data_IF_818727390395
#
_entry.id   IF_818727390395
#
_cell.length_a   1.000
_cell.length_b   1.000
_cell.length_c   1.000
_cell.angle_alpha   90.00
_cell.angle_beta   90.00
_cell.angle_gamma   90.00
#
_symmetry.space_group_name_H-M   'P 1'
#
loop_
_entity.id
_entity.type
_entity.pdbx_description
1 polymer ?
#
# COMPACT_ATOMS: atom_id res chain seq x y z
N UNK A 1 -2.23 -0.43 30.38
CA UNK A 1 -1.76 -0.20 28.85
C UNK A 1 -2.32 -1.35 28.34
N UNK A 2 -3.34 -1.23 27.41
CA UNK A 2 -3.10 -2.20 26.42
C UNK A 2 -2.42 -2.63 25.67
N UNK A 3 -1.60 -3.89 25.09
CA UNK A 3 -1.27 -4.17 24.27
C UNK A 3 -1.83 -3.90 22.87
N UNK A 4 -1.77 -3.06 22.33
CA UNK A 4 -2.63 -2.86 20.91
C UNK A 4 -1.81 -3.61 20.03
N UNK A 5 -1.78 -5.24 19.67
CA UNK A 5 -1.20 -5.60 18.90
C UNK A 5 -0.62 -5.25 17.18
N UNK A 6 0.60 -4.63 17.06
CA UNK A 6 0.74 -3.87 16.23
C UNK A 6 0.30 -4.59 15.13
N UNK A 7 -1.14 -4.11 14.44
CA UNK A 7 -1.40 -4.77 12.75
C UNK A 7 -0.21 -4.21 12.17
N UNK A 8 -0.01 -5.51 11.30
CA UNK A 8 1.66 -5.50 10.58
C UNK A 8 0.96 -5.07 9.25
N UNK A 9 -0.05 -5.00 8.75
CA UNK A 9 -1.20 -5.30 7.64
C UNK A 9 -2.52 -5.10 7.15
N UNK A 10 -3.10 -4.33 6.32
CA UNK A 10 -4.41 -4.64 6.11
C UNK A 10 -4.60 -4.70 4.66
N UNK A 11 -4.60 -6.44 4.39
CA UNK A 11 -5.29 -6.36 3.61
C UNK A 11 -6.31 -6.99 2.62
N UNK A 12 -7.35 -7.50 3.85
CA UNK A 12 -8.70 -8.02 3.67
C UNK A 12 -9.22 -7.00 4.73
N UNK A 13 -10.93 -7.75 4.88
CA UNK A 13 -11.96 -7.50 5.87
C UNK A 13 -11.34 -8.07 7.43
N UNK A 14 -10.79 -9.35 7.15
CA UNK A 14 -10.59 -9.96 7.93
C UNK A 14 -9.65 -9.73 9.09
N UNK A 15 -9.22 -8.46 8.61
CA UNK A 15 -7.68 -8.07 9.36
C UNK A 15 -8.66 -6.95 10.02
N UNK A 16 -9.83 -6.59 10.13
CA UNK A 16 -10.59 -5.71 10.64
C UNK A 16 -10.81 -6.28 12.32
N UNK A 17 -10.67 -5.82 13.34
CA UNK A 17 -10.99 -6.76 14.81
C UNK A 17 -12.47 -6.39 15.00
N UNK A 18 -13.26 -5.67 14.32
CA UNK A 18 -14.63 -5.00 14.78
C UNK A 18 -15.15 -3.97 13.36
N UNK A 19 -15.57 -4.65 12.92
CA UNK A 19 -16.32 -3.64 10.96
C UNK A 19 -17.26 -2.88 11.61
N UNK A 20 -18.19 -2.58 12.20
CA UNK A 20 -18.96 -1.65 13.02
C UNK A 20 -18.71 -0.54 13.19
N UNK A 21 -17.47 -0.82 14.37
CA UNK A 21 -16.86 0.10 15.26
C UNK A 21 -15.71 1.03 14.17
N UNK A 22 -15.14 0.01 13.14
CA UNK A 22 -14.66 0.84 11.56
C UNK A 22 -15.83 1.38 10.95
N UNK A 23 -16.88 0.94 10.83
CA UNK A 23 -17.96 2.13 9.87
C UNK A 23 -18.27 3.45 11.10
N UNK A 24 -18.72 3.28 12.02
CA UNK A 24 -18.75 3.92 12.75
C UNK A 24 -17.69 4.98 12.87
N UNK A 25 -16.08 4.56 13.00
CA UNK A 25 -14.90 5.51 13.00
C UNK A 25 -14.97 6.42 11.59
N UNK A 26 -15.22 5.71 10.82
CA UNK A 26 -15.32 6.05 9.45
C UNK A 26 -16.10 7.63 9.12
N UNK A 27 -17.37 6.96 9.82
CA UNK A 27 -18.37 8.73 10.09
C UNK A 27 -17.86 9.37 10.72
N UNK A 28 -17.58 9.11 12.04
CA UNK A 28 -16.76 10.14 13.08
C UNK A 28 -15.72 11.02 12.01
N UNK A 29 -15.11 10.82 11.26
CA UNK A 29 -13.89 11.11 10.62
C UNK A 29 -14.42 12.28 9.17
N UNK A 30 -15.32 11.54 8.54
CA UNK A 30 -16.53 12.27 8.02
C UNK A 30 -16.92 13.28 8.29
N UNK A 31 -17.47 13.24 9.54
CA UNK A 31 -17.94 14.44 9.95
C UNK A 31 -16.41 15.30 10.88
N UNK A 32 -15.58 15.64 11.07
CA UNK A 32 -14.97 15.93 11.59
C UNK A 32 -13.18 15.29 10.96
N UNK A 33 -12.98 15.68 9.36
CA UNK A 33 -12.02 15.23 9.11
C UNK A 33 -10.48 15.51 9.28
N UNK A 34 -10.51 16.66 10.64
CA UNK A 34 -9.07 16.82 10.80
C UNK A 34 -8.96 16.55 12.29
N UNK A 35 -9.66 15.68 13.07
CA UNK A 35 -9.24 15.44 14.51
C UNK A 35 -8.42 14.35 14.84
N UNK A 36 -8.19 13.64 13.62
CA UNK A 36 -6.48 12.85 13.88
C UNK A 36 -5.16 13.25 13.12
N UNK A 37 -5.04 15.14 12.91
CA UNK A 37 -4.28 14.98 11.80
C UNK A 37 -2.83 14.77 12.82
N UNK A 38 -3.15 14.58 13.83
CA UNK A 38 -1.32 14.38 14.64
C UNK A 38 -0.95 13.07 14.78
N UNK A 39 -2.10 12.09 14.25
CA UNK A 39 -1.56 10.80 14.21
C UNK A 39 -0.29 10.50 13.17
N UNK A 40 -0.77 10.99 12.42
CA UNK A 40 0.39 10.90 11.11
C UNK A 40 2.17 12.00 10.91
N UNK A 41 1.62 12.48 12.22
CA UNK A 41 2.90 13.54 12.35
C UNK A 41 3.99 13.19 12.32
N UNK A 42 4.92 13.62 11.19
CA UNK A 42 6.46 13.21 10.76
C UNK A 42 6.44 11.34 10.58
N UNK A 43 5.40 11.24 9.91
CA UNK A 43 4.91 9.93 8.76
C UNK A 43 5.09 10.05 7.42
N UNK A 44 5.35 9.31 7.04
CA UNK A 44 5.12 9.24 5.46
C UNK A 44 4.32 7.55 4.99
N UNK A 45 3.69 7.82 4.24
CA UNK A 45 2.48 7.32 3.75
C UNK A 45 3.24 7.16 1.81
N UNK A 46 3.62 5.75 1.67
CA UNK A 46 3.71 5.53 0.27
C UNK A 46 2.53 5.27 -0.53
N UNK A 47 2.28 5.51 -1.30
CA UNK A 47 1.16 5.11 -2.44
C UNK A 47 1.40 4.50 -3.30
N UNK A 48 1.86 3.24 -3.97
CA UNK A 48 2.24 2.49 -4.70
C UNK A 48 1.11 2.27 -5.94
N UNK A 49 1.24 2.88 -7.19
CA UNK A 49 0.00 2.79 -8.16
C UNK A 49 0.75 1.56 -9.31
N UNK A 50 0.17 0.57 -9.24
CA UNK A 50 0.50 -0.66 -10.40
C UNK A 50 -0.34 -0.15 -11.93
N UNK A 51 -1.14 0.14 -11.68
CA UNK A 51 -2.26 0.55 -12.52
C UNK A 51 -2.70 1.96 -12.30
N UNK A 52 -3.47 2.55 -13.82
CA UNK A 52 -4.15 3.86 -13.64
C UNK A 52 -4.93 4.27 -12.47
N UNK A 53 -5.19 5.33 -11.91
CA UNK A 53 -6.51 5.23 -10.81
C UNK A 53 -6.54 7.25 -11.00
N UNK A 54 -7.56 7.10 -10.49
CA UNK A 54 -7.86 8.67 -10.18
C UNK A 54 -8.72 8.78 -8.65
N UNK A 55 -9.75 7.72 -8.44
CA UNK A 55 -10.46 7.97 -7.18
C UNK A 55 -9.61 7.35 -6.29
N UNK A 56 -9.10 6.19 -6.46
CA UNK A 56 -8.05 5.42 -5.30
C UNK A 56 -6.85 6.75 -4.76
N UNK A 57 -6.31 7.49 -6.11
CA UNK A 57 -5.51 8.07 -6.08
C UNK A 57 -5.37 9.64 -5.54
N UNK A 58 -6.68 9.80 -5.25
CA UNK A 58 -7.00 10.89 -5.02
C UNK A 58 -7.82 11.24 -3.55
N UNK A 59 -8.40 10.01 -3.03
CA UNK A 59 -8.75 9.81 -1.83
C UNK A 59 -8.17 9.63 -0.67
N UNK A 60 -6.95 8.30 -1.00
CA UNK A 60 -5.74 8.21 -0.35
C UNK A 60 -4.97 9.06 0.00
N UNK A 61 -4.09 9.96 -0.91
CA UNK A 61 -3.95 10.82 -0.62
C UNK A 61 -4.56 12.06 -0.08
N UNK A 62 -5.61 12.92 0.05
CA UNK A 62 -6.68 13.38 1.12
C UNK A 62 -6.23 12.75 2.33
N UNK A 63 -6.54 11.24 2.45
CA UNK A 63 -6.79 10.49 3.86
C UNK A 63 -5.48 10.76 4.26
N UNK A 64 -4.03 10.48 3.49
CA UNK A 64 -2.87 10.52 4.40
C UNK A 64 -2.41 11.85 5.04
N UNK A 65 -2.61 13.01 3.81
CA UNK A 65 -2.95 14.60 4.97
C UNK A 65 -3.44 15.49 5.32
N UNK A 66 -4.93 14.63 6.03
CA UNK A 66 -5.98 14.52 6.89
C UNK A 66 -5.42 13.91 8.24
N UNK A 67 -4.49 12.94 7.92
CA UNK A 67 -3.91 12.49 9.73
C UNK A 67 -2.38 13.02 9.79
N UNK A 68 -2.25 14.08 8.85
CA UNK A 68 -1.04 15.17 8.80
C UNK A 68 0.32 14.06 8.55
N UNK A 69 0.13 13.71 7.97
CA UNK A 69 1.49 12.39 7.21
C UNK A 69 1.47 13.09 6.02
N UNK A 70 2.64 13.45 5.61
CA UNK A 70 3.75 13.25 4.37
C UNK A 70 3.51 11.94 3.27
N UNK A 71 3.04 12.08 1.87
CA UNK A 71 2.80 11.31 0.89
C UNK A 71 3.37 11.63 -0.55
N UNK A 72 3.83 10.70 -0.36
CA UNK A 72 4.71 10.03 -1.34
C UNK A 72 3.68 9.06 -2.82
N UNK A 73 3.89 9.69 -3.55
CA UNK A 73 2.87 9.01 -4.80
C UNK A 73 4.11 7.96 -5.74
N UNK A 74 4.41 7.15 -5.77
CA UNK A 74 4.83 6.55 -6.86
C UNK A 74 4.08 5.54 -8.05
N UNK A 75 4.31 6.20 -9.29
CA UNK A 75 4.32 5.02 -10.50
C UNK A 75 4.88 3.67 -10.55
N UNK A 76 4.49 2.38 -10.86
CA UNK A 76 5.10 1.31 -11.00
C UNK A 76 4.30 0.58 -12.46
N UNK A 77 4.08 1.78 -13.66
CA UNK A 77 3.51 1.06 -14.96
C UNK A 77 4.64 0.89 -15.75
N UNK A 78 4.72 0.55 -16.99
CA UNK A 78 5.56 -0.11 -17.73
C UNK A 78 6.39 0.92 -18.52
N UNK A 79 5.92 2.12 -18.31
CA UNK A 79 6.88 3.49 -18.68
C UNK A 79 7.59 4.12 -17.46
N UNK A 80 7.35 3.89 -16.41
CA UNK A 80 8.38 4.95 -15.47
C UNK A 80 9.28 3.59 -14.77
N UNK A 81 8.62 2.43 -14.16
CA UNK A 81 9.76 1.63 -13.31
C UNK A 81 8.94 0.09 -13.37
N UNK A 82 9.81 -0.70 -14.62
CA UNK A 82 9.46 -1.90 -14.39
C UNK A 82 9.94 -3.31 -13.42
N UNK A 83 9.19 -3.77 -12.14
CA UNK A 83 9.63 -4.40 -11.30
C UNK A 83 9.76 -6.30 -11.90
N UNK A 84 10.84 -6.76 -11.53
CA UNK A 84 11.02 -8.21 -11.78
C UNK A 84 10.95 -8.80 -10.40
N UNK A 85 9.92 -9.69 -10.78
CA UNK A 85 8.76 -10.55 -9.95
C UNK A 85 9.58 -12.25 -9.42
N UNK A 86 10.31 -12.40 -10.48
CA UNK A 86 10.50 -13.76 -10.89
C UNK A 86 12.18 -14.01 -9.33
N UNK A 87 11.97 -15.02 -8.96
CA UNK A 87 13.25 -15.08 -8.13
C UNK A 87 14.30 -15.61 -8.83
N UNK A 88 15.76 -15.54 -8.60
CA UNK A 88 16.60 -15.82 -9.33
C UNK A 88 17.05 -15.35 -11.09
N UNK A 89 16.02 -14.56 -11.28
CA UNK A 89 16.03 -14.00 -12.65
C UNK A 89 17.32 -12.53 -12.75
N UNK A 90 18.27 -13.43 -13.54
CA UNK A 90 19.34 -12.27 -14.39
C UNK A 90 18.71 -11.06 -14.91
N UNK A 91 18.85 -9.37 -13.99
CA UNK A 91 18.64 -8.18 -14.47
C UNK A 91 19.11 -8.41 -16.25
N UNK A 92 18.31 -8.79 -16.50
CA UNK A 92 18.55 -8.04 -18.90
C UNK A 92 17.84 -7.17 -18.82
N UNK A 93 17.68 -7.07 -19.72
CA UNK A 93 16.36 -5.81 -20.33
C UNK A 93 16.30 -4.44 -19.63
N UNK A 94 14.85 -4.10 -20.06
CA UNK A 94 14.19 -3.10 -19.87
C UNK A 94 13.39 -3.41 -17.73
N UNK A 95 13.85 -4.19 -17.38
CA UNK A 95 13.26 -4.24 -16.10
C UNK A 95 14.57 -3.59 -15.00
N UNK A 96 14.43 -2.81 -14.19
CA UNK A 96 15.14 -1.60 -13.58
C UNK A 96 15.63 -1.93 -12.43
N UNK A 97 14.92 -2.93 -12.04
CA UNK A 97 14.40 -3.29 -10.44
C UNK A 97 13.86 -4.54 -9.93
N UNK A 98 14.36 -5.26 -8.67
CA UNK A 98 13.94 -6.93 -8.49
C UNK A 98 12.81 -6.57 -7.04
N UNK A 99 11.55 -7.08 -7.23
CA UNK A 99 10.65 -6.46 -6.46
C UNK A 99 11.03 -6.52 -4.89
N UNK A 100 11.96 -7.71 -4.38
CA UNK A 100 12.75 -7.46 -2.90
C UNK A 100 13.57 -6.04 -2.45
N UNK A 101 14.14 -5.80 -3.71
CA UNK A 101 15.00 -4.34 -3.65
C UNK A 101 14.13 -3.58 -3.47
N UNK A 102 13.03 -3.26 -4.30
CA UNK A 102 12.20 -1.79 -4.21
C UNK A 102 11.30 -1.91 -3.08
N UNK A 103 10.63 -3.22 -2.62
CA UNK A 103 10.15 -3.36 -1.35
C UNK A 103 11.14 -2.74 0.04
N UNK A 104 12.31 -3.70 -0.01
CA UNK A 104 13.49 -2.35 1.06
C UNK A 104 13.50 -1.02 0.80
N UNK A 105 13.57 -0.58 -0.39
CA UNK A 105 14.12 0.60 -0.59
C UNK A 105 12.87 1.55 0.02
N UNK A 106 11.46 1.43 -0.90
CA UNK A 106 10.51 2.24 -0.19
C UNK A 106 9.97 2.01 1.41
N UNK A 107 10.89 1.11 1.98
CA UNK A 107 10.54 0.74 3.24
C UNK A 107 11.41 1.59 4.62
N UNK A 108 12.46 2.02 4.07
CA UNK A 108 14.00 3.14 4.35
C UNK A 108 13.03 4.35 4.15
N UNK A 109 11.86 4.90 3.38
CA UNK A 109 11.75 5.86 3.35
C UNK A 109 10.24 6.62 3.35
N UNK A 110 9.16 5.39 3.88
CA UNK A 110 7.91 5.05 3.90
C UNK A 110 7.70 4.65 5.29
N UNK A 111 7.02 5.01 6.25
CA UNK A 111 6.27 4.91 7.56
C UNK A 111 5.26 3.53 7.35
N UNK A 112 4.45 3.87 6.15
CA UNK A 112 3.27 2.75 5.77
C UNK A 112 3.50 2.66 4.12
N UNK A 113 2.71 1.64 3.82
CA UNK A 113 2.52 1.63 2.50
C UNK A 113 1.27 1.23 1.89
N UNK A 114 0.48 1.92 1.01
CA UNK A 114 -0.45 1.44 0.52
C UNK A 114 0.00 1.21 -0.99
N UNK A 115 -0.72 -0.17 -1.42
CA UNK A 115 -0.52 -0.79 -2.90
C UNK A 115 -1.60 -0.88 -3.35
N UNK A 116 -1.68 -0.59 -4.85
CA UNK A 116 -3.00 -1.01 -5.30
C UNK A 116 -2.26 -1.44 -6.89
N UNK A 117 -2.73 -2.79 -7.03
CA UNK A 117 -2.53 -3.92 -8.45
C UNK A 117 -3.64 -4.29 -8.73
N UNK A 118 -4.01 -4.51 -9.55
CA UNK A 118 -5.18 -5.17 -10.16
C UNK A 118 -4.68 -6.59 -10.54
N UNK A 119 -5.26 -7.53 -11.09
CA UNK A 119 -5.32 -8.80 -11.70
C UNK A 119 -4.78 -8.15 -13.57
N UNK A 120 -4.39 -9.07 -14.05
CA UNK A 120 -3.87 -8.66 -15.63
C UNK A 120 -4.64 -9.06 -16.51
N UNK A 121 -5.56 -9.82 -15.69
CA UNK A 121 -6.71 -10.56 -16.40
C UNK A 121 -6.51 -11.79 -17.59
N UNK A 122 -5.16 -12.39 -17.52
CA UNK A 122 -4.19 -12.52 -18.53
C UNK A 122 -4.24 -14.96 -18.39
N UNK A 123 -3.87 -14.09 -17.07
CA UNK A 123 -3.64 -16.01 -16.27
C UNK A 123 -4.24 -15.94 -14.97
N UNK A 124 -5.54 -16.74 -14.89
CA UNK A 124 -5.99 -16.94 -13.75
C UNK A 124 -5.60 -17.30 -12.61
N UNK A 125 -4.99 -17.76 -12.67
CA UNK A 125 -3.71 -18.59 -11.46
C UNK A 125 -2.74 -17.49 -10.55
N UNK A 126 -2.17 -16.86 -11.46
CA UNK A 126 -1.15 -16.01 -10.94
C UNK A 126 -2.31 -14.50 -10.30
N UNK A 127 -3.15 -14.05 -10.94
CA UNK A 127 -4.04 -12.94 -10.58
C UNK A 127 -4.55 -13.34 -9.29
N UNK A 128 -4.81 -14.91 -9.15
CA UNK A 128 -5.75 -15.31 -7.99
C UNK A 128 -4.20 -15.15 -6.53
N UNK A 129 -3.03 -15.37 -7.32
CA UNK A 129 -2.07 -15.28 -6.07
C UNK A 129 -1.62 -13.73 -5.28
N UNK A 130 -2.56 -12.99 -6.38
CA UNK A 130 -2.46 -11.59 -6.42
C UNK A 130 -0.45 -11.03 -6.17
N UNK A 131 0.00 -11.66 -7.07
CA UNK A 131 1.70 -11.85 -6.36
C UNK A 131 2.41 -10.67 -6.32
N UNK A 132 1.84 -9.15 -6.73
CA UNK A 132 2.72 -8.00 -6.54
C UNK A 132 2.90 -7.87 -5.53
N UNK A 133 1.10 -8.30 -4.71
CA UNK A 133 0.61 -7.82 -2.86
C UNK A 133 1.21 -8.61 -2.70
N UNK A 134 1.86 -9.85 -2.47
CA UNK A 134 2.52 -11.09 -1.73
C UNK A 134 3.45 -10.82 -1.63
N UNK A 135 4.22 -10.36 -2.93
CA UNK A 135 5.73 -10.27 -2.92
C UNK A 135 6.43 -8.91 -2.18
N UNK A 136 5.31 -7.92 -2.26
CA UNK A 136 5.69 -6.56 -1.57
C UNK A 136 5.45 -6.94 0.10
N UNK A 137 4.67 -7.86 0.39
CA UNK A 137 4.19 -8.37 1.81
C UNK A 137 5.35 -8.92 2.39
N UNK A 138 6.07 -10.26 1.44
CA UNK A 138 6.89 -10.67 1.93
C UNK A 138 8.71 -9.90 2.45
N UNK A 139 8.51 -8.92 1.42
CA UNK A 139 9.66 -8.07 1.58
C UNK A 139 9.83 -7.12 2.29
N UNK A 140 8.75 -5.80 2.62
CA UNK A 140 8.58 -5.22 3.18
C UNK A 140 8.76 -4.71 4.51
N UNK A 141 9.35 -3.27 5.23
CA UNK A 141 9.63 -3.58 6.66
C UNK A 141 8.66 -2.71 7.58
N UNK A 142 7.45 -2.49 6.48
CA UNK A 142 6.46 -1.50 7.15
C UNK A 142 4.87 -1.98 7.22
N UNK A 143 4.26 -1.27 7.24
CA UNK A 143 2.57 -1.92 7.07
C UNK A 143 2.62 -1.50 5.87
N UNK A 144 1.84 -2.57 5.46
CA UNK A 144 1.04 -2.96 4.15
C UNK A 144 -0.59 -2.60 4.33
N UNK A 145 -1.28 -1.47 3.40
CA UNK A 145 -2.53 -1.55 2.83
C UNK A 145 -3.00 -2.07 1.77
N UNK A 146 -3.49 -2.92 1.15
CA UNK A 146 -4.15 -3.18 0.17
C UNK A 146 -5.56 -2.20 -0.13
N UNK A 147 -5.11 -1.54 -0.95
CA UNK A 147 -5.71 -0.73 -1.78
C UNK A 147 -7.19 -0.54 -2.88
N UNK A 148 -6.93 -1.74 -3.11
CA UNK A 148 -7.78 -2.23 -4.38
C UNK A 148 -6.80 -3.46 -4.66
N UNK A 149 -7.03 -4.74 -5.16
CA UNK A 149 -6.19 -5.62 -5.78
C UNK A 149 -7.47 -6.50 -6.55
#
# INVERSE_FOLDING_TARGET
>A
MRNLKKMKQFLTLNDLPNFDAQVALAKEIKANPYQFEKVGKRKTLGLLFFNPSLRTRLSTQKAGRLLGMDVMVMNFSNEAWAIEYEDGTIMEGLRSEHVKEAAQVVSQYCDIVGIRAFATLTDKEKDEEEQVLQKFIEHAKVPILNMES
#
